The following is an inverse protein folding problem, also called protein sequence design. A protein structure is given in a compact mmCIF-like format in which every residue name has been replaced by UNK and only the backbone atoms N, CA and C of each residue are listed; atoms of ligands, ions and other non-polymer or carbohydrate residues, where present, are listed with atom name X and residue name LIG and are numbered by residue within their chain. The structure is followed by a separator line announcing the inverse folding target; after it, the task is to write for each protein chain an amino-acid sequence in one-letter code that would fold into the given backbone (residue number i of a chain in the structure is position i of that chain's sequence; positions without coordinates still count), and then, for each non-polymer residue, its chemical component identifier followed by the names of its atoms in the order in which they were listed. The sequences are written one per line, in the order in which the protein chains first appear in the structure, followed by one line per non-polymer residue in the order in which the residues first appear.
data_IF_143812335156
#
_entry.id   IF_143812335156
#
_cell.length_a   1.000
_cell.length_b   1.000
_cell.length_c   1.000
_cell.angle_alpha   90.00
_cell.angle_beta   90.00
_cell.angle_gamma   90.00
#
_symmetry.space_group_name_H-M   'P 1'
#
loop_
_entity.id
_entity.type
_entity.pdbx_description
1 polymer ?
#
# COMPACT_ATOMS: atom_id res chain seq x y z
N UNK A 1 -20.99 -6.87 3.01
CA UNK A 1 -22.19 -6.00 2.44
C UNK A 1 -22.34 -5.63 3.66
N UNK A 2 -20.98 -5.12 4.28
CA UNK A 2 -21.49 -4.24 6.25
C UNK A 2 -20.17 -3.04 6.48
N UNK A 3 -19.56 -2.36 5.25
CA UNK A 3 -18.51 -1.90 5.56
C UNK A 3 -18.71 -0.51 6.29
N UNK A 4 -19.67 0.23 6.46
CA UNK A 4 -19.46 1.41 6.97
C UNK A 4 -21.13 1.85 7.66
N UNK A 5 -22.13 0.85 7.00
CA UNK A 5 -23.71 1.25 7.69
C UNK A 5 -23.64 0.52 9.09
N UNK A 6 -22.82 0.15 9.35
CA UNK A 6 -22.48 -0.67 11.19
C UNK A 6 -21.55 0.73 12.00
N UNK A 7 -20.73 0.13 12.10
CA UNK A 7 -19.84 0.49 13.37
C UNK A 7 -20.10 2.38 13.16
N UNK A 8 -19.35 2.28 12.11
CA UNK A 8 -18.49 3.82 11.37
C UNK A 8 -19.49 4.88 11.57
N UNK A 9 -20.54 4.61 10.76
CA UNK A 9 -22.19 5.74 10.96
C UNK A 9 -22.38 5.94 12.44
N UNK A 10 -22.64 4.90 13.43
CA UNK A 10 -22.86 5.47 15.04
C UNK A 10 -21.41 6.54 15.47
N UNK A 11 -20.49 5.61 15.05
CA UNK A 11 -18.91 6.62 15.35
C UNK A 11 -19.36 7.81 15.36
N UNK A 12 -19.19 7.94 14.03
CA UNK A 12 -19.83 9.40 13.66
C UNK A 12 -20.77 10.40 14.88
N UNK A 13 -21.45 9.67 14.37
CA UNK A 13 -23.24 10.61 14.99
C UNK A 13 -22.58 11.27 16.55
N UNK A 14 -22.50 9.97 16.92
CA UNK A 14 -22.04 9.82 18.90
C UNK A 14 -20.96 10.53 18.63
N UNK A 15 -19.78 10.80 18.43
CA UNK A 15 -18.64 11.75 18.69
C UNK A 15 -19.21 13.00 18.15
N UNK A 16 -19.95 13.41 16.80
CA UNK A 16 -20.61 14.99 16.46
C UNK A 16 -21.42 15.45 17.35
N UNK A 17 -21.89 14.51 18.53
CA UNK A 17 -23.10 14.83 19.32
C UNK A 17 -22.02 15.17 20.54
N UNK A 18 -21.16 14.51 20.82
CA UNK A 18 -20.47 14.67 22.25
C UNK A 18 -19.48 15.34 22.23
N UNK A 19 -18.95 16.05 21.06
CA UNK A 19 -17.53 16.38 20.81
C UNK A 19 -17.53 17.54 20.10
N UNK A 20 -18.19 17.62 18.92
CA UNK A 20 -18.59 18.82 18.04
C UNK A 20 -17.42 18.88 16.73
N UNK A 21 -16.45 18.41 16.65
CA UNK A 21 -15.27 17.79 15.31
C UNK A 21 -15.34 16.52 15.59
N UNK A 22 -15.15 15.77 14.31
CA UNK A 22 -14.90 14.75 13.79
C UNK A 22 -13.66 14.90 12.83
N UNK A 23 -13.23 14.16 12.89
CA UNK A 23 -11.85 13.42 12.30
C UNK A 23 -12.05 11.98 11.85
N UNK A 24 -12.09 12.11 10.22
CA UNK A 24 -11.96 9.97 10.08
C UNK A 24 -11.17 10.88 8.67
N UNK A 25 -10.03 9.47 9.50
CA UNK A 25 -8.63 8.84 8.50
C UNK A 25 -9.25 7.59 7.90
N UNK A 26 -9.54 7.85 6.55
CA UNK A 26 -9.53 6.85 6.07
C UNK A 26 -8.69 5.90 5.42
N UNK A 27 -7.86 4.66 5.72
CA UNK A 27 -7.13 4.32 5.04
C UNK A 27 -7.02 3.09 4.05
N UNK A 28 -8.36 3.06 3.12
CA UNK A 28 -8.46 2.32 2.63
C UNK A 28 -9.44 2.77 1.27
N UNK A 29 -8.97 2.14 0.19
CA UNK A 29 -9.05 3.02 -1.46
C UNK A 29 -10.63 2.25 -2.24
N UNK A 30 -11.39 1.85 -1.01
CA UNK A 30 -12.75 1.01 -1.74
C UNK A 30 -14.02 1.91 -1.17
N UNK A 31 -14.10 3.09 -0.37
CA UNK A 31 -15.28 3.50 0.46
C UNK A 31 -16.51 3.89 -0.81
N UNK A 32 -15.64 4.21 -2.02
CA UNK A 32 -16.79 5.43 -2.73
C UNK A 32 -17.45 4.06 -3.73
N UNK A 33 -16.61 2.99 -4.09
CA UNK A 33 -17.78 1.93 -4.95
C UNK A 33 -18.18 1.64 -3.27
N UNK A 34 -18.01 1.01 -2.58
CA UNK A 34 -18.88 0.55 -1.33
C UNK A 34 -19.97 1.60 -1.10
N UNK A 35 -20.11 3.13 -0.98
CA UNK A 35 -21.02 3.36 -0.82
C UNK A 35 -21.98 3.61 -1.85
N UNK A 36 -21.44 3.46 -3.30
CA UNK A 36 -21.89 3.28 -5.07
C UNK A 36 -23.09 2.00 -4.81
N UNK A 37 -22.53 0.88 -4.42
CA UNK A 37 -23.14 -0.02 -4.33
C UNK A 37 -23.96 -0.18 -3.28
N UNK A 38 -24.10 0.69 -1.94
CA UNK A 38 -25.36 0.83 -0.99
C UNK A 38 -26.81 0.89 -1.66
N UNK A 39 -27.81 0.66 -1.30
CA UNK A 39 -29.12 0.63 -1.39
C UNK A 39 -29.38 2.07 -1.57
N UNK A 40 -30.58 2.65 -1.90
CA UNK A 40 -30.87 3.78 -1.53
C UNK A 40 -30.76 4.49 -0.01
N UNK A 41 -31.20 3.85 0.66
CA UNK A 41 -31.14 3.98 1.71
C UNK A 41 -30.28 4.06 2.52
N UNK A 42 -29.59 2.86 2.05
CA UNK A 42 -27.80 2.90 2.50
C UNK A 42 -27.34 4.33 2.36
N UNK A 43 -27.25 4.37 1.04
CA UNK A 43 -26.29 5.81 0.43
C UNK A 43 -26.41 7.17 1.02
N UNK A 44 -28.45 7.15 1.84
CA UNK A 44 -28.96 8.29 2.42
C UNK A 44 -28.41 8.38 3.74
N UNK A 45 -28.09 7.24 4.17
CA UNK A 45 -27.92 7.44 5.82
C UNK A 45 -26.23 7.39 5.52
N UNK A 46 -24.86 7.50 5.10
CA UNK A 46 -23.97 7.57 4.79
C UNK A 46 -23.46 8.59 4.36
N UNK A 47 -24.28 9.04 3.39
CA UNK A 47 -24.32 11.03 3.21
C UNK A 47 -24.54 11.57 3.95
N UNK A 48 -25.44 11.45 5.19
CA UNK A 48 -25.71 11.96 6.27
C UNK A 48 -24.92 11.70 7.27
N UNK A 49 -24.00 10.80 7.50
CA UNK A 49 -23.30 10.84 8.17
C UNK A 49 -22.09 11.43 7.90
N UNK A 50 -21.65 11.81 6.79
CA UNK A 50 -20.43 12.73 6.12
C UNK A 50 -20.64 13.52 6.18
N UNK A 51 -21.64 14.01 6.02
CA UNK A 51 -21.99 15.87 6.74
C UNK A 51 -21.74 16.18 7.86
N UNK A 52 -21.52 15.07 8.68
CA UNK A 52 -21.24 15.33 10.36
C UNK A 52 -19.67 15.91 10.17
N UNK A 53 -18.86 15.10 9.22
CA UNK A 53 -17.53 15.11 9.49
C UNK A 53 -16.91 16.29 8.72
N UNK A 54 -16.11 16.79 9.73
CA UNK A 54 -15.12 18.09 10.30
C UNK A 54 -14.02 18.43 9.27
N UNK A 55 -13.31 16.93 8.92
CA UNK A 55 -12.36 16.60 8.25
C UNK A 55 -12.16 15.44 7.92
N UNK A 56 -11.65 15.17 6.48
CA UNK A 56 -11.50 13.49 6.13
C UNK A 56 -9.97 13.73 5.77
N UNK A 57 -9.32 12.97 6.10
CA UNK A 57 -7.96 12.18 6.15
C UNK A 57 -7.71 11.50 5.02
N UNK A 58 -7.21 11.55 4.22
CA UNK A 58 -6.84 10.57 2.92
C UNK A 58 -5.27 10.40 2.90
N UNK A 59 -4.95 9.09 2.46
CA UNK A 59 -3.84 8.70 2.67
C UNK A 59 -2.88 9.28 1.20
N UNK A 60 -3.24 9.80 -0.09
CA UNK A 60 -2.67 10.45 -1.28
C UNK A 60 -4.19 11.51 -2.11
N UNK A 61 -3.68 12.20 -2.60
CA UNK A 61 -4.46 13.05 -3.38
C UNK A 61 -5.68 12.27 -4.19
N UNK A 62 -5.00 11.55 -4.64
CA UNK A 62 -5.43 10.08 -5.70
C UNK A 62 -6.49 9.37 -4.72
N UNK A 63 -6.61 9.75 -3.75
CA UNK A 63 -7.80 9.47 -2.79
C UNK A 63 -8.93 10.11 -2.36
N UNK A 64 -8.24 10.96 -2.59
CA UNK A 64 -9.69 12.28 -2.24
C UNK A 64 -11.04 11.69 -3.03
N UNK A 65 -10.71 11.49 -4.06
CA UNK A 65 -12.09 10.81 -4.90
C UNK A 65 -13.17 10.39 -3.65
N UNK A 66 -12.30 9.26 -3.04
CA UNK A 66 -13.03 8.33 -1.80
C UNK A 66 -14.15 8.97 -1.40
N UNK A 67 -14.29 10.57 -0.79
CA UNK A 67 -15.29 11.79 -0.30
C UNK A 67 -15.86 12.52 -1.52
N UNK A 68 -16.26 12.28 -2.65
CA UNK A 68 -16.53 13.01 -3.60
C UNK A 68 -17.96 13.07 -3.40
N UNK A 69 -18.69 13.85 -3.12
CA UNK A 69 -19.78 14.78 -2.74
C UNK A 69 -20.21 14.13 -1.26
N UNK A 70 -19.62 13.69 -0.61
CA UNK A 70 -20.22 13.40 0.68
C UNK A 70 -19.51 14.17 1.54
N UNK A 71 -18.20 14.98 1.57
CA UNK A 71 -17.93 16.06 2.05
C UNK A 71 -16.87 16.84 1.24
N UNK A 72 -16.91 18.23 1.39
CA UNK A 72 -16.56 19.21 0.67
C UNK A 72 -14.88 19.12 0.68
N UNK A 73 -14.68 19.49 -0.76
CA UNK A 73 -13.02 19.32 -0.92
C UNK A 73 -12.14 19.72 -0.29
N UNK A 74 -12.33 21.23 0.05
CA UNK A 74 -11.48 21.85 1.13
C UNK A 74 -11.60 21.18 2.42
N UNK A 75 -12.73 20.32 3.16
CA UNK A 75 -12.04 19.48 4.62
C UNK A 75 -11.46 18.16 3.90
N UNK A 76 -11.11 18.01 2.54
CA UNK A 76 -10.61 16.50 2.74
C UNK A 76 -9.12 17.19 2.65
N UNK A 77 -8.29 16.73 3.88
CA UNK A 77 -7.00 16.89 3.68
C UNK A 77 -5.89 15.77 3.69
N UNK A 78 -4.90 15.59 2.86
CA UNK A 78 -3.74 14.71 2.61
C UNK A 78 -2.76 14.27 3.53
N UNK A 79 -2.67 13.06 4.52
CA UNK A 79 -1.99 13.21 4.98
C UNK A 79 -1.51 11.51 4.31
N UNK A 80 0.13 11.15 3.95
CA UNK A 80 0.98 10.43 3.76
C UNK A 80 0.80 9.43 5.35
N UNK A 81 1.08 7.94 4.82
CA UNK A 81 1.90 6.97 5.88
C UNK A 81 2.60 7.40 6.33
N UNK A 82 3.61 7.09 7.13
CA UNK A 82 4.80 7.55 7.70
C UNK A 82 5.44 5.92 8.13
N UNK A 83 7.11 6.17 7.92
CA UNK A 83 7.58 5.36 8.46
C UNK A 83 8.97 5.79 9.20
N UNK A 84 9.74 4.96 10.20
CA UNK A 84 10.85 4.91 10.70
C UNK A 84 11.55 5.15 9.94
N UNK A 85 12.57 5.98 9.37
CA UNK A 85 13.53 6.20 8.68
C UNK A 85 14.73 5.88 9.05
N UNK A 86 14.53 5.97 10.55
CA UNK A 86 15.92 5.53 11.59
C UNK A 86 15.92 4.63 11.66
N UNK A 87 15.20 3.80 11.84
CA UNK A 87 14.86 2.18 12.07
C UNK A 87 15.17 1.43 10.91
N UNK A 88 14.51 1.82 9.86
CA UNK A 88 14.47 1.28 8.25
C UNK A 88 15.78 1.70 7.70
N UNK A 89 17.01 1.38 7.65
CA UNK A 89 18.16 2.45 7.46
C UNK A 89 19.28 1.08 7.22
N UNK A 90 19.69 1.32 5.80
CA UNK A 90 20.76 0.63 5.53
C UNK A 90 21.88 1.11 5.45
N UNK A 91 21.89 2.46 5.24
CA UNK A 91 23.30 3.05 5.10
C UNK A 91 23.63 3.62 3.77
N UNK A 92 24.59 4.09 3.04
CA UNK A 92 24.60 4.87 1.75
C UNK A 92 25.07 3.25 0.94
N UNK A 93 25.77 2.04 1.38
CA UNK A 93 25.88 1.13 0.19
C UNK A 93 25.36 0.06 0.64
N UNK A 94 24.47 -0.62 0.93
CA UNK A 94 24.01 -2.13 0.95
C UNK A 94 23.14 -1.92 0.08
N UNK A 95 23.18 -2.28 -1.14
CA UNK A 95 22.32 -2.61 -2.03
C UNK A 95 21.29 -4.09 -1.90
N UNK A 96 21.65 -4.77 -1.22
CA UNK A 96 21.19 -6.29 -1.04
C UNK A 96 22.07 -7.06 -2.54
N UNK A 97 21.99 -8.33 -2.11
CA UNK A 97 22.19 -9.66 -3.45
C UNK A 97 21.00 -9.44 -4.02
N UNK A 98 20.99 -8.97 -5.78
CA UNK A 98 20.42 -9.42 -6.70
C UNK A 98 19.33 -10.37 -6.87
N UNK A 99 20.25 -11.36 -6.28
CA UNK A 99 19.53 -12.87 -6.37
C UNK A 99 18.43 -13.12 -4.96
N UNK A 100 18.45 -12.02 -4.71
CA UNK A 100 17.13 -12.27 -3.42
C UNK A 100 16.23 -11.55 -3.45
N UNK A 101 14.71 -11.84 -4.03
CA UNK A 101 13.83 -10.87 -3.94
C UNK A 101 12.68 -10.87 -3.22
N UNK A 102 12.67 -9.93 -2.63
CA UNK A 102 11.68 -10.13 -1.31
C UNK A 102 10.71 -9.26 -1.11
N UNK A 103 9.08 -9.73 -0.98
CA UNK A 103 7.78 -9.72 -1.13
C UNK A 103 7.73 -9.90 0.96
N UNK A 104 6.73 -8.92 0.71
CA UNK A 104 6.28 -8.86 2.15
C UNK A 104 5.04 -8.38 2.08
N UNK A 105 3.59 -9.33 2.73
CA UNK A 105 2.41 -8.66 2.66
C UNK A 105 1.60 -9.53 2.92
N UNK A 106 0.18 -9.87 2.90
CA UNK A 106 -0.70 -10.97 2.52
C UNK A 106 -0.32 -11.95 1.28
N UNK A 107 0.03 -13.20 1.72
CA UNK A 107 0.10 -14.08 0.59
C UNK A 107 -1.22 -14.34 -0.05
N UNK A 108 -1.71 -13.50 -1.35
CA UNK A 108 -2.97 -13.57 -1.29
C UNK A 108 -3.58 -13.30 -2.69
N UNK A 109 -3.92 -13.41 -3.70
CA UNK A 109 -4.13 -13.19 -5.29
C UNK A 109 -4.11 -11.71 -5.27
N UNK A 110 -4.69 -10.90 -4.95
CA UNK A 110 -4.71 -9.62 -4.77
C UNK A 110 -3.49 -8.90 -4.58
N UNK A 111 -2.54 -9.33 -4.28
CA UNK A 111 -1.31 -8.98 -3.54
C UNK A 111 -0.84 -9.25 -4.74
N UNK A 112 -0.76 -9.86 -5.90
CA UNK A 112 0.08 -10.42 -6.96
C UNK A 112 0.94 -11.50 -6.69
N UNK A 113 0.56 -12.24 -5.19
CA UNK A 113 1.67 -13.56 -5.10
C UNK A 113 1.87 -14.54 -5.86
N UNK A 114 0.22 -14.97 -6.91
CA UNK A 114 0.50 -15.54 -7.86
C UNK A 114 1.07 -15.61 -9.32
N UNK A 115 1.09 -14.30 -9.88
CA UNK A 115 1.80 -13.88 -10.45
C UNK A 115 3.06 -14.21 -10.17
N UNK A 116 3.92 -13.82 -9.36
CA UNK A 116 5.10 -14.05 -9.26
C UNK A 116 5.65 -15.38 -9.10
N UNK A 117 4.62 -16.45 -8.34
CA UNK A 117 4.67 -17.86 -8.43
C UNK A 117 5.04 -18.01 -10.46
N UNK A 118 3.77 -17.92 -11.29
CA UNK A 118 3.81 -18.07 -12.00
C UNK A 118 5.12 -17.14 -13.42
N UNK A 119 5.79 -16.29 -12.53
CA UNK A 119 6.66 -15.65 -13.62
C UNK A 119 8.21 -15.95 -13.26
N UNK A 120 8.49 -17.29 -11.87
CA UNK A 120 9.12 -17.51 -11.22
C UNK A 120 9.93 -18.59 -11.93
N UNK A 121 9.20 -19.54 -12.08
CA UNK A 121 9.81 -20.66 -13.29
C UNK A 121 11.13 -20.46 -14.03
N UNK A 122 10.68 -19.47 -15.03
CA UNK A 122 11.26 -19.11 -16.04
C UNK A 122 12.44 -18.23 -15.88
N UNK A 123 12.33 -17.53 -14.58
CA UNK A 123 13.64 -16.79 -14.17
C UNK A 123 14.69 -17.82 -13.49
N UNK A 124 13.68 -18.39 -12.82
CA UNK A 124 15.37 -19.72 -12.09
C UNK A 124 15.75 -20.11 -12.51
N UNK A 125 15.47 -20.30 -14.05
CA UNK A 125 15.74 -21.81 -15.25
C UNK A 125 16.64 -20.79 -15.56
N UNK A 126 16.96 -19.44 -16.14
CA UNK A 126 17.76 -18.16 -16.05
C UNK A 126 18.60 -18.44 -15.43
N UNK A 127 18.33 -18.19 -13.96
CA UNK A 127 18.90 -17.63 -12.48
C UNK A 127 18.85 -18.61 -11.42
N UNK A 128 20.02 -19.73 -11.79
CA UNK A 128 19.81 -21.15 -10.62
C UNK A 128 19.82 -20.61 -9.26
N UNK A 129 20.57 -19.49 -8.93
CA UNK A 129 21.14 -19.19 -7.86
C UNK A 129 20.00 -18.42 -7.10
N UNK A 130 18.50 -17.42 -7.48
CA UNK A 130 18.08 -16.84 -6.90
C UNK A 130 16.64 -17.57 -6.25
N UNK A 131 16.40 -16.18 -5.18
CA UNK A 131 15.37 -16.90 -4.29
C UNK A 131 14.52 -15.97 -3.98
N UNK A 132 13.38 -16.18 -3.81
CA UNK A 132 12.18 -15.74 -3.57
C UNK A 132 11.80 -15.84 -2.37
N UNK A 133 11.61 -14.50 -1.85
CA UNK A 133 11.27 -14.69 -0.11
C UNK A 133 9.89 -13.40 0.31
N UNK A 134 9.18 -14.61 0.86
CA UNK A 134 7.51 -14.27 1.07
C UNK A 134 7.66 -14.19 2.61
N UNK A 135 6.80 -12.80 2.89
CA UNK A 135 6.79 -12.82 4.53
C UNK A 135 5.70 -12.23 4.54
N UNK A 136 4.90 -13.07 5.37
CA UNK A 136 3.10 -12.34 5.86
C UNK A 136 2.36 -13.84 6.43
N UNK A 137 1.05 -13.35 6.05
CA UNK A 137 0.15 -14.34 6.47
C UNK A 137 -0.31 -14.99 5.09
N UNK A 138 -0.63 -15.95 4.54
CA UNK A 138 -1.46 -16.84 3.80
C UNK A 138 -2.65 -16.07 4.08
N UNK A 139 -3.68 -15.73 2.50
CA UNK A 139 -5.42 -15.68 2.75
C UNK A 139 -5.36 -16.78 1.55
N UNK A 140 -6.15 -17.52 1.87
CA UNK A 140 -7.00 -18.54 0.83
C UNK A 140 -7.81 -17.64 0.15
N UNK A 141 -8.78 -17.06 1.09
CA UNK A 141 -9.85 -16.21 0.75
C UNK A 141 -9.75 -14.36 0.49
N UNK A 142 -9.73 -13.63 -0.35
CA UNK A 142 -9.62 -12.26 -0.55
C UNK A 142 -10.77 -11.48 0.40
N UNK A 143 -10.41 -10.49 1.10
CA UNK A 143 -11.27 -9.22 2.03
C UNK A 143 -11.35 -8.67 1.40
N UNK A 144 -12.63 -8.53 0.85
CA UNK A 144 -12.67 -6.59 0.24
C UNK A 144 -12.19 -6.38 -0.79
N UNK A 145 -11.22 -7.42 -1.58
CA UNK A 145 -10.97 -6.84 -2.89
C UNK A 145 -11.16 -8.16 -3.73
N UNK A 146 -12.22 -7.41 -4.56
CA UNK A 146 -12.81 -8.39 -5.69
C UNK A 146 -12.27 -7.55 -7.13
N UNK A 147 -11.22 -7.05 -7.11
CA UNK A 147 -11.63 -6.09 -8.56
C UNK A 147 -10.39 -5.36 -9.03
N UNK A 148 -9.25 -5.43 -10.23
CA UNK A 148 -8.56 -4.75 -10.79
C UNK A 148 -8.51 -3.03 -10.57
N UNK A 149 -7.55 -2.79 -9.02
CA UNK A 149 -7.87 -1.08 -9.30
C UNK A 149 -7.79 -0.23 -10.61
N UNK A 150 -7.07 -0.96 -11.50
CA UNK A 150 -6.35 0.50 -12.79
C UNK A 150 -8.02 -0.36 -13.67
N UNK A 151 -7.98 -1.26 -14.28
CA UNK A 151 -9.44 -1.66 -15.10
C UNK A 151 -10.31 -1.73 -15.18
N UNK A 152 -10.71 -1.51 -13.17
CA UNK A 152 -11.89 -1.66 -12.48
C UNK A 152 -13.08 -2.98 -12.64
N UNK A 153 -12.47 -4.12 -13.66
CA UNK A 153 -12.58 -5.45 -13.99
C UNK A 153 -12.53 -6.26 -12.71
N UNK A 154 -13.52 -7.29 -12.41
CA UNK A 154 -13.70 -8.74 -11.69
C UNK A 154 -12.46 -9.89 -11.21
N UNK A 155 -11.65 -9.19 -10.02
CA UNK A 155 -10.47 -10.31 -9.74
C UNK A 155 -10.47 -11.23 -10.00
N UNK A 156 -9.99 -12.24 -10.77
CA UNK A 156 -9.93 -13.41 -10.83
C UNK A 156 -8.77 -14.12 -10.15
N UNK A 157 -9.46 -14.41 -8.89
CA UNK A 157 -8.74 -15.32 -7.71
C UNK A 157 -8.41 -16.20 -7.86
N UNK A 158 -7.20 -16.85 -8.21
CA UNK A 158 -6.49 -18.27 -7.88
C UNK A 158 -6.00 -18.68 -6.55
N UNK A 159 -6.62 -19.70 -6.50
CA UNK A 159 -5.74 -19.85 -4.96
C UNK A 159 -4.19 -20.35 -4.53
N UNK A 160 -3.45 -20.01 -3.74
CA UNK A 160 -2.81 -19.42 -3.67
C UNK A 160 -1.40 -20.06 -3.38
N UNK A 161 -2.15 -21.44 -2.68
CA UNK A 161 -1.88 -22.81 -1.91
C UNK A 161 -1.76 -23.86 -3.89
N UNK A 162 -2.98 -23.93 -4.56
CA UNK A 162 -3.06 -24.64 -5.73
C UNK A 162 -2.08 -24.01 -6.53
N UNK A 163 -1.67 -22.24 -6.85
CA UNK A 163 -0.69 -21.84 -7.76
C UNK A 163 0.79 -22.59 -7.16
N UNK A 164 1.19 -22.54 -6.06
CA UNK A 164 2.24 -22.86 -5.16
C UNK A 164 2.62 -24.14 -6.03
N UNK A 165 1.70 -25.48 -5.40
CA UNK A 165 1.53 -26.71 -6.08
C UNK A 165 1.75 -26.59 -7.62
N UNK A 166 0.92 -25.82 -8.45
CA UNK A 166 1.32 -26.00 -9.54
C UNK A 166 2.63 -25.67 -10.45
N UNK A 167 2.95 -24.28 -10.05
CA UNK A 167 4.25 -23.70 -10.52
C UNK A 167 5.59 -23.89 -9.81
N UNK A 168 5.79 -23.97 -8.45
CA UNK A 168 6.75 -24.44 -7.24
C UNK A 168 7.43 -25.64 -7.04
N UNK A 169 6.19 -26.61 -6.38
CA UNK A 169 6.61 -27.42 -5.53
C UNK A 169 7.00 -28.95 -6.42
N UNK A 170 8.22 -29.33 -5.67
CA UNK A 170 9.33 -30.35 -6.44
C UNK A 170 9.97 -30.00 -7.48
N UNK A 171 9.75 -28.57 -8.12
CA UNK A 171 10.64 -28.46 -9.29
C UNK A 171 11.76 -27.30 -8.79
N UNK A 172 11.05 -26.25 -8.08
CA UNK A 172 11.69 -25.12 -7.97
C UNK A 172 11.68 -24.68 -6.21
N UNK A 173 11.71 -25.59 -5.39
CA UNK A 173 11.62 -25.30 -3.96
C UNK A 173 13.60 -24.94 -3.24
N UNK A 174 14.19 -24.78 -4.32
CA UNK A 174 15.54 -23.86 -3.59
C UNK A 174 15.20 -22.75 -4.04
N UNK A 175 14.76 -22.18 -4.88
CA UNK A 175 14.27 -20.69 -5.66
C UNK A 175 13.30 -20.54 -4.58
N UNK A 176 12.05 -21.20 -3.78
CA UNK A 176 11.34 -20.51 -3.00
C UNK A 176 11.60 -20.53 -1.67
N UNK A 177 10.88 -19.48 -0.71
CA UNK A 177 10.91 -19.06 0.98
C UNK A 177 9.87 -18.78 1.17
N UNK A 178 8.98 -19.59 1.91
CA UNK A 178 8.15 -19.04 2.71
C UNK A 178 8.95 -18.87 4.28
N UNK A 179 8.42 -17.43 4.39
CA UNK A 179 8.98 -17.32 5.83
C UNK A 179 7.97 -17.07 7.14
N UNK A 180 6.43 -16.79 6.48
CA UNK A 180 5.39 -16.80 7.75
C UNK A 180 5.42 -15.14 7.90
N UNK A 181 4.51 -15.23 8.94
CA UNK A 181 4.68 -13.60 9.82
C UNK A 181 6.36 -13.28 10.32
N UNK A 182 6.66 -12.45 10.46
CA UNK A 182 8.25 -12.09 10.46
C UNK A 182 7.93 -10.97 11.64
N UNK A 183 9.29 -10.76 12.57
CA UNK A 183 9.21 -9.93 13.73
C UNK A 183 10.06 -8.45 12.94
N UNK A 184 9.98 -7.28 13.54
CA UNK A 184 10.81 -6.26 13.05
C UNK A 184 12.26 -6.79 12.81
N UNK A 185 12.93 -7.21 13.31
CA UNK A 185 13.98 -7.44 13.18
C UNK A 185 14.56 -8.40 12.08
N UNK A 186 13.96 -9.16 11.94
CA UNK A 186 13.96 -10.40 10.74
C UNK A 186 13.56 -9.92 9.54
N UNK A 187 12.63 -8.59 9.32
CA UNK A 187 11.87 -7.89 8.35
C UNK A 187 13.39 -6.76 7.86
N UNK A 188 14.13 -6.50 8.83
CA UNK A 188 14.88 -5.31 8.53
C UNK A 188 16.10 -6.05 7.81
N UNK A 189 16.65 -7.66 8.15
CA UNK A 189 17.68 -8.48 7.83
C UNK A 189 16.92 -8.62 6.42
N UNK A 190 16.30 -8.94 6.28
CA UNK A 190 15.44 -9.67 4.90
C UNK A 190 15.26 -8.37 3.61
N UNK A 191 14.90 -6.92 4.22
CA UNK A 191 15.21 -6.00 3.56
C UNK A 191 16.83 -5.77 3.63
N UNK A 192 17.56 -5.99 4.49
CA UNK A 192 19.35 -5.42 4.00
C UNK A 192 19.80 -6.78 2.80
N UNK A 193 19.47 -7.68 3.33
CA UNK A 193 19.82 -8.89 2.13
C UNK A 193 18.96 -8.75 0.77
N UNK A 194 17.42 -8.51 0.53
CA UNK A 194 17.14 -8.47 -0.67
C UNK A 194 18.05 -7.35 -1.48
N UNK A 195 17.94 -7.98 -2.72
CA UNK A 195 18.49 -6.59 -3.72
C UNK A 195 17.34 -6.07 -4.83
N UNK A 196 16.09 -6.91 -4.78
CA UNK A 196 14.38 -6.57 -5.39
C UNK A 196 13.62 -6.72 -4.44
N UNK A 197 12.70 -5.43 -4.40
CA UNK A 197 11.40 -5.54 -3.34
C UNK A 197 10.42 -5.41 -4.51
N UNK A 198 9.52 -6.55 -4.46
CA UNK A 198 8.40 -6.79 -5.11
C UNK A 198 6.51 -6.50 -4.73
N UNK A 199 6.01 -6.23 -5.15
CA UNK A 199 4.74 -5.76 -5.11
C UNK A 199 3.67 -5.57 -6.14
N UNK A 200 3.81 -6.24 -6.65
CA UNK A 200 2.92 -6.49 -8.30
C UNK A 200 1.14 -6.67 -7.84
N UNK A 201 0.83 -5.63 -7.01
CA UNK A 201 -0.81 -5.52 -6.18
C UNK A 201 -1.44 -5.42 -7.13
N UNK A 202 -2.79 -6.01 -7.10
CA UNK A 202 -4.00 -5.56 -7.59
C UNK A 202 -4.96 -4.57 -7.61
N UNK A 203 -4.83 -3.98 -5.94
CA UNK A 203 -5.32 -2.89 -5.25
C UNK A 203 -4.28 -2.55 -4.02
N UNK A 204 -4.43 -1.26 -3.96
CA UNK A 204 -3.69 -0.73 -2.71
C UNK A 204 -4.56 0.11 -1.80
N UNK A 205 -4.56 1.02 -0.63
CA UNK A 205 -4.59 2.21 -0.30
C UNK A 205 -3.10 2.65 -0.42
N UNK A 206 -2.59 2.65 0.83
CA UNK A 206 -1.07 2.85 0.91
C UNK A 206 0.22 2.03 1.44
N UNK A 207 0.53 1.52 0.75
CA UNK A 207 1.82 0.15 1.16
C UNK A 207 2.72 0.87 1.90
N UNK A 208 2.57 0.52 3.63
CA UNK A 208 3.91 0.74 4.48
C UNK A 208 5.00 -0.44 4.35
N UNK A 209 4.81 -1.45 3.03
CA UNK A 209 5.88 -2.71 2.74
C UNK A 209 6.67 -1.63 1.36
N UNK A 210 6.31 -1.02 0.99
CA UNK A 210 6.67 0.21 -0.21
C UNK A 210 7.53 0.91 0.41
N UNK A 211 6.72 1.82 1.76
CA UNK A 211 7.34 3.02 2.31
C UNK A 211 8.87 2.28 3.31
N UNK A 212 8.96 0.99 3.65
CA UNK A 212 9.66 0.59 4.26
C UNK A 212 10.87 -0.09 3.41
N UNK A 213 10.70 -0.71 2.23
CA UNK A 213 11.17 -0.78 0.88
C UNK A 213 12.23 0.66 0.61
N UNK A 214 11.63 1.85 0.24
CA UNK A 214 12.19 2.96 0.07
C UNK A 214 12.85 3.48 1.21
N UNK A 215 12.67 3.65 2.50
CA UNK A 215 13.44 4.09 3.60
C UNK A 215 14.80 3.01 3.57
N UNK A 216 14.51 1.59 3.45
CA UNK A 216 15.82 0.73 3.27
C UNK A 216 16.34 0.52 1.66
N UNK A 217 15.97 1.89 0.85
CA UNK A 217 16.75 2.24 -0.66
C UNK A 217 16.87 0.94 -1.51
N UNK A 218 15.80 0.59 -1.30
CA UNK A 218 15.55 -1.42 -2.61
C UNK A 218 15.06 -0.49 -3.48
N UNK A 219 15.14 -1.27 -4.76
CA UNK A 219 15.33 -1.41 -6.00
C UNK A 219 13.55 -2.05 -6.05
N UNK A 220 12.68 -1.34 -6.10
CA UNK A 220 11.46 -1.74 -6.07
C UNK A 220 10.55 -2.16 -7.62
N UNK A 221 9.97 -3.28 -7.76
CA UNK A 221 8.79 -3.19 -8.83
C UNK A 221 7.59 -3.88 -8.34
N UNK A 222 6.80 -2.59 -8.65
CA UNK A 222 5.17 -2.33 -8.15
C UNK A 222 4.07 -2.27 -9.58
N UNK A 223 2.91 -2.15 -8.93
CA UNK A 223 1.92 -1.87 -9.80
C UNK A 223 1.38 -0.43 -9.46
N UNK A 224 0.84 0.54 -10.09
CA UNK A 224 0.74 1.98 -9.76
C UNK A 224 -0.98 1.88 -9.57
N UNK A 225 -1.28 1.18 -8.37
CA UNK A 225 -2.62 0.96 -7.52
C UNK A 225 -2.50 1.71 -6.19
N UNK A 226 -4.16 2.45 -5.97
CA UNK A 226 -4.23 3.33 -4.98
C UNK A 226 -3.43 4.73 -4.85
N UNK A 227 -2.35 4.80 -3.74
CA UNK A 227 -1.23 6.17 -3.49
C UNK A 227 0.11 5.34 -4.68
N UNK A 228 0.36 4.48 -4.80
CA UNK A 228 1.56 4.16 -5.58
C UNK A 228 1.61 4.57 -7.10
N UNK A 229 0.25 4.69 -7.45
CA UNK A 229 0.38 5.52 -9.13
C UNK A 229 0.50 7.12 -8.59
N UNK A 230 0.69 8.07 -7.93
CA UNK A 230 0.84 9.11 -7.25
C UNK A 230 2.67 9.54 -6.59
N UNK A 231 2.72 8.62 -5.36
CA UNK A 231 4.71 8.48 -4.83
C UNK A 231 5.12 7.24 -6.12
N UNK A 232 5.13 6.86 -7.24
CA UNK A 232 5.90 6.04 -7.41
C UNK A 232 6.31 6.59 -8.92
N UNK A 233 7.10 6.94 -9.44
CA UNK A 233 7.66 7.42 -10.47
C UNK A 233 8.52 6.17 -11.45
N UNK A 234 8.16 5.76 -12.68
CA UNK A 234 8.55 4.67 -13.42
C UNK A 234 10.27 4.84 -13.62
N UNK A 235 10.92 3.92 -14.03
CA UNK A 235 12.64 4.32 -13.63
C UNK A 235 12.89 5.04 -12.63
N UNK A 236 12.70 5.49 -12.18
CA UNK A 236 13.23 6.49 -10.51
C UNK A 236 13.07 6.32 -9.28
N UNK A 237 11.82 5.73 -9.14
CA UNK A 237 11.04 4.89 -7.48
C UNK A 237 11.05 3.56 -7.75
N UNK A 238 10.82 2.84 -9.32
CA UNK A 238 10.14 1.45 -9.27
C UNK A 238 10.52 1.30 -10.60
N UNK A 239 10.22 0.10 -11.37
CA UNK A 239 9.80 -0.08 -12.24
C UNK A 239 8.43 -0.60 -12.46
N UNK A 240 7.68 -0.20 -12.99
CA UNK A 240 6.13 -0.08 -13.27
C UNK A 240 5.62 -0.72 -13.65
N UNK A 241 4.57 -2.07 -13.40
CA UNK A 241 3.88 -3.27 -14.60
C UNK A 241 2.05 -2.84 -14.63
N UNK A 242 1.85 -3.14 -14.95
CA UNK A 242 0.13 -3.56 -14.80
C UNK A 242 -0.13 -4.87 -14.09
N UNK A 243 -1.11 -4.62 -13.42
CA UNK A 243 -1.30 -5.81 -12.37
C UNK A 243 -1.58 -7.09 -13.42
N UNK A 244 -1.49 -8.75 -13.16
CA UNK A 244 -1.23 -9.30 -14.43
C UNK A 244 -0.58 -9.36 -15.21
N UNK A 245 0.60 -8.41 -15.41
CA UNK A 245 1.69 -8.88 -16.46
C UNK A 245 2.69 -9.09 -15.98
N UNK A 246 2.68 -10.80 -16.40
CA UNK A 246 3.71 -11.60 -15.86
C UNK A 246 4.80 -11.35 -17.01
N UNK A 247 4.49 -11.19 -18.12
CA UNK A 247 6.00 -10.73 -18.78
C UNK A 247 6.92 -9.49 -18.83
N UNK A 248 5.96 -9.08 -18.40
CA UNK A 248 6.53 -7.47 -17.89
C UNK A 248 7.34 -7.17 -16.46
N UNK A 249 6.65 -8.41 -15.78
CA UNK A 249 7.41 -8.78 -14.38
C UNK A 249 8.55 -9.39 -14.83
N UNK A 250 8.49 -10.35 -15.14
CA UNK A 250 9.89 -11.46 -15.65
C UNK A 250 10.90 -10.36 -16.38
N UNK A 251 10.59 -9.24 -17.47
CA UNK A 251 11.60 -8.67 -18.24
C UNK A 251 12.15 -7.54 -16.38
N UNK A 252 10.99 -7.05 -16.14
CA UNK A 252 11.63 -6.53 -14.31
C UNK A 252 12.65 -6.69 -13.67
N UNK A 253 12.55 -7.92 -13.64
CA UNK A 253 12.94 -8.58 -12.17
C UNK A 253 14.34 -9.13 -13.11
N UNK A 254 14.25 -9.63 -14.29
CA UNK A 254 15.86 -9.63 -14.98
C UNK A 254 16.75 -8.15 -15.58
N UNK A 255 15.89 -7.35 -15.68
CA UNK A 255 16.64 -6.06 -15.51
C UNK A 255 17.21 -5.46 -14.63
N UNK A 256 16.90 -5.75 -13.24
CA UNK A 256 16.91 -5.43 -12.07
C UNK A 256 18.52 -6.16 -11.47
N UNK A 257 17.86 -7.77 -12.32
CA UNK A 257 19.45 -8.42 -11.80
C UNK A 257 20.63 -8.36 -12.37
N UNK A 258 20.38 -7.78 -13.54
CA UNK A 258 21.64 -7.58 -14.77
C UNK A 258 21.65 -5.77 -14.58
N UNK A 259 21.16 -5.14 -14.29
CA UNK A 259 22.02 -4.01 -14.20
C UNK A 259 21.63 -3.13 -12.88
N UNK A 260 23.03 -3.29 -12.29
CA UNK A 260 23.43 -2.86 -10.68
C UNK A 260 23.54 -1.33 -10.87
N UNK A 261 23.67 -0.61 -11.72
CA UNK A 261 23.45 0.91 -11.80
C UNK A 261 22.15 1.14 -11.85
N UNK A 262 21.33 0.70 -12.02
CA UNK A 262 19.49 0.92 -11.52
C UNK A 262 19.36 0.29 -10.53
N UNK A 263 19.66 -0.45 -10.10
CA UNK A 263 19.66 -0.95 -8.47
C UNK A 263 20.14 0.56 -7.92
N UNK A 264 21.15 0.45 -8.04
CA UNK A 264 21.80 1.27 -6.77
C UNK A 264 20.92 2.99 -7.08
N UNK A 265 20.95 3.57 -8.35
CA UNK A 265 20.35 4.99 -8.47
C UNK A 265 19.12 4.94 -7.85
N UNK A 266 18.30 3.76 -8.33
CA UNK A 266 16.74 3.42 -7.74
C UNK A 266 16.72 3.37 -6.20
N UNK A 267 17.47 2.73 -5.62
CA UNK A 267 17.77 2.72 -4.36
C UNK A 267 17.90 3.90 -3.71
N UNK A 268 18.91 4.12 -4.33
CA UNK A 268 19.77 5.72 -3.38
C UNK A 268 18.13 6.91 -3.58
N UNK A 269 17.54 7.02 -4.77
CA UNK A 269 16.50 7.70 -5.13
C UNK A 269 15.67 7.38 -4.42
N UNK A 270 14.90 6.62 -4.01
CA UNK A 270 13.75 5.83 -2.92
C UNK A 270 13.91 6.49 -1.52
N UNK A 271 15.55 5.92 -1.04
CA UNK A 271 15.94 6.70 0.41
C UNK A 271 15.47 8.02 0.36
N UNK A 272 16.04 8.68 -0.72
CA UNK A 272 15.76 10.77 -0.33
C UNK A 272 14.40 10.74 -0.17
N UNK A 273 13.80 10.24 -1.34
CA UNK A 273 12.72 10.19 -1.19
C UNK A 273 11.80 10.02 0.03
N UNK A 274 11.88 8.95 0.90
CA UNK A 274 11.35 8.33 2.12
C UNK A 274 11.67 9.07 2.87
N UNK A 275 13.25 9.74 3.11
CA UNK A 275 13.62 10.61 3.96
C UNK A 275 12.87 12.00 3.94
N UNK A 276 12.70 12.72 2.69
CA UNK A 276 11.99 13.83 2.05
C UNK A 276 10.56 13.97 2.66
N UNK A 277 9.80 12.62 2.39
CA UNK A 277 8.25 12.70 2.44
C UNK A 277 7.90 12.32 3.49
N UNK A 278 8.25 11.19 3.55
CA UNK A 278 7.21 10.22 4.85
C UNK A 278 7.91 9.53 6.49
N UNK A 279 8.70 10.68 6.84
CA UNK A 279 9.06 10.33 8.34
C UNK A 279 7.87 10.74 9.19
N UNK A 280 8.37 9.81 10.46
CA UNK A 280 7.31 10.52 11.39
C UNK A 280 7.15 11.42 12.02
N UNK A 281 8.46 12.21 12.09
CA UNK A 281 8.10 13.39 12.69
C UNK A 281 7.45 14.36 11.53
N UNK A 282 7.29 14.79 10.23
CA UNK A 282 7.05 15.21 8.89
C UNK A 282 5.64 14.63 9.22
N UNK A 283 4.94 13.32 9.14
CA UNK A 283 3.57 13.31 9.12
C UNK A 283 2.73 13.44 10.42
N UNK A 284 3.34 13.22 11.50
CA UNK A 284 3.03 13.76 12.87
C UNK A 284 3.13 14.97 13.16
N UNK A 285 3.64 15.71 12.25
CA UNK A 285 3.86 17.48 12.51
C UNK A 285 2.56 17.97 11.44
N UNK A 286 2.66 17.29 10.10
CA UNK A 286 1.02 17.27 9.35
C UNK A 286 -0.41 17.14 10.22
N UNK A 287 -0.08 15.91 11.13
CA UNK A 287 -1.59 15.54 12.07
C UNK A 287 -1.95 16.30 12.59
N UNK A 288 -0.85 16.84 13.29
CA UNK A 288 -0.85 18.16 14.69
C UNK A 288 -1.55 19.41 14.12
N UNK A 289 -0.78 19.64 13.12
CA UNK A 289 -0.92 21.32 12.39
C UNK A 289 -3.41 21.31 11.83
N UNK A 290 -3.49 20.13 11.53
CA UNK A 290 -4.73 19.43 10.92
C UNK A 290 -5.40 19.78 12.38
N UNK A 291 -4.92 19.22 13.42
CA UNK A 291 -5.97 19.44 14.50
C UNK A 291 -5.97 20.46 15.26
N UNK A 292 -4.92 21.27 15.41
CA UNK A 292 -4.95 22.98 15.91
C UNK A 292 -5.44 23.49 15.00
N UNK A 293 -5.65 23.32 13.51
CA UNK A 293 -6.58 24.05 12.40
C UNK A 293 -7.88 23.97 13.07
N UNK A 294 -8.58 22.95 13.13
CA UNK A 294 -9.80 22.56 13.75
C UNK A 294 -10.19 23.03 15.09
N UNK A 295 -9.15 23.35 16.16
CA UNK A 295 -9.66 23.36 17.24
C UNK A 295 -9.41 25.26 17.88
N UNK A 296 -8.70 25.95 16.33
CA UNK A 296 -8.85 27.46 16.22
C UNK A 296 -10.28 27.71 16.10
N UNK A 297 -10.74 26.98 14.98
CA UNK A 297 -11.91 27.51 14.71
C UNK A 297 -13.59 27.45 15.07
N UNK A 298 -13.24 26.21 15.92
CA UNK A 298 -14.32 25.87 17.07
C UNK A 298 -13.90 27.08 18.31
N UNK A 299 -13.47 27.49 18.54
CA UNK A 299 -12.86 28.94 19.66
C UNK A 299 -13.60 30.15 19.24
N UNK A 300 -13.34 30.14 17.99
CA UNK A 300 -14.02 31.62 16.88
C UNK A 300 -15.82 31.75 16.58
N UNK A 301 -16.15 30.31 16.32
CA UNK A 301 -17.62 29.97 16.49
C UNK A 301 -18.37 30.01 18.03
N UNK A 302 -17.71 29.70 19.18
CA UNK A 302 -18.00 29.73 20.21
C UNK A 302 -18.04 31.90 20.95
N UNK A 303 -17.60 32.04 20.45
CA UNK A 303 -17.40 34.04 20.95
C UNK A 303 -19.00 34.60 19.89
N UNK A 304 -19.72 33.73 19.44
CA UNK A 304 -20.50 35.03 18.09
C UNK A 304 -22.08 34.30 18.89
N UNK A 305 -21.97 33.57 19.63
CA UNK A 305 -23.45 32.57 20.21
C UNK A 305 -23.52 33.31 22.04
N UNK A 306 -22.82 34.01 22.78
CA UNK A 306 -23.24 34.70 24.10
C UNK A 306 -23.84 35.75 24.08
#
# INVERSE_FOLDING_TARGET
MAGWLGRDVWCIVIAKLLVGNVVVHMRAGHFKRNYENAGVLGRLIIRAACSLISVGIVQADSLKDQFDGLIPRRHIKRIYNAVDTAFYNNGPSATGDPMKVFFMGHISCAKGYCDILKALPAIAEKYPEIVFQFAGTKLQEERNIFFNQLTGEPLVCEDPDACYVTYIKDRFDKNYRYLGVVGEREKLKLFKECGIFLLPTYSEGFSMAILEAMAMGKAIICTPVGALGEIMVDGLHGLLLLPGDIERLKSHIVRLIEDPTLRHTMGAANRLYAVDNFTIEKISGQLGDCFEELLSTQRHGKRYHS
#
